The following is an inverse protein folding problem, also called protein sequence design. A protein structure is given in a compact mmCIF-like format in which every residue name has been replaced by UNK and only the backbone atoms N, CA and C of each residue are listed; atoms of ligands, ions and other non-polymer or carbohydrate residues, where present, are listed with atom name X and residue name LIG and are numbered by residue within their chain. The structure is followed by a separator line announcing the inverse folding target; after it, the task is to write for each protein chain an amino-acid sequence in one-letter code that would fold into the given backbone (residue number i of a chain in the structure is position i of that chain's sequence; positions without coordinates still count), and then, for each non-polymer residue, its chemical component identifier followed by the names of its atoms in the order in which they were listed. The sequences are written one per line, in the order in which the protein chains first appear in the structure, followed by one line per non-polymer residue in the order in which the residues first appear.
data_IF_288432717070
#
_entry.id   IF_288432717070
#
_cell.length_a   1.000
_cell.length_b   1.000
_cell.length_c   1.000
_cell.angle_alpha   90.00
_cell.angle_beta   90.00
_cell.angle_gamma   90.00
#
_symmetry.space_group_name_H-M   'P 1'
#
loop_
_entity.id
_entity.type
_entity.pdbx_description
1 polymer ?
#
# COMPACT_ATOMS: atom_id res chain seq x y z
N UNK A 1 13.98 -11.79 27.95
CA UNK A 1 14.18 -12.93 27.57
C UNK A 1 13.77 -12.88 25.64
N UNK A 2 15.28 -12.97 25.14
CA UNK A 2 15.14 -12.72 23.55
C UNK A 2 14.68 -14.00 22.98
N UNK A 3 13.70 -14.16 22.85
CA UNK A 3 13.07 -15.46 22.06
C UNK A 3 14.05 -15.17 20.55
N UNK A 4 15.09 -15.30 20.07
CA UNK A 4 15.51 -15.37 18.65
C UNK A 4 14.27 -15.46 17.63
N UNK A 5 13.90 -14.10 17.22
CA UNK A 5 12.85 -13.92 16.19
C UNK A 5 13.54 -14.40 14.76
N UNK A 6 14.76 -14.95 14.47
CA UNK A 6 15.20 -15.55 13.27
C UNK A 6 16.86 -16.15 13.34
N UNK A 7 16.35 -17.68 13.02
CA UNK A 7 17.42 -18.56 12.51
C UNK A 7 18.10 -18.45 10.93
N UNK A 8 19.63 -18.36 11.51
CA UNK A 8 20.07 -18.17 9.73
C UNK A 8 21.00 -19.56 9.71
N UNK A 9 21.10 -19.93 7.53
CA UNK A 9 21.95 -20.90 7.56
C UNK A 9 23.16 -20.40 7.95
N UNK A 10 24.48 -21.37 8.49
CA UNK A 10 25.63 -21.30 8.90
C UNK A 10 26.03 -20.80 7.30
N UNK A 11 25.85 -20.95 5.86
CA UNK A 11 26.54 -19.98 5.09
C UNK A 11 26.44 -18.68 5.26
N UNK A 12 26.19 -18.01 5.74
CA UNK A 12 25.94 -16.34 6.71
C UNK A 12 26.30 -16.23 7.39
N UNK A 13 27.40 -16.66 8.61
CA UNK A 13 27.77 -16.54 9.77
C UNK A 13 27.27 -14.75 10.44
N UNK A 14 28.28 -14.18 9.31
CA UNK A 14 27.70 -12.53 10.03
C UNK A 14 26.08 -11.95 9.67
N UNK A 15 25.78 -12.98 8.94
CA UNK A 15 24.64 -12.33 9.06
C UNK A 15 23.25 -11.97 10.34
N UNK A 16 23.52 -12.79 11.59
CA UNK A 16 22.69 -13.10 12.93
C UNK A 16 22.69 -11.65 13.39
N UNK A 17 24.41 -11.58 13.94
CA UNK A 17 24.79 -10.33 14.60
C UNK A 17 24.49 -8.93 14.02
N UNK A 18 24.46 -8.75 12.91
CA UNK A 18 23.86 -7.89 11.97
C UNK A 18 22.51 -7.65 12.30
N UNK A 19 21.42 -8.70 11.84
CA UNK A 19 20.31 -8.34 11.93
C UNK A 19 19.40 -8.33 13.23
N UNK A 20 20.27 -8.81 14.12
CA UNK A 20 19.81 -8.60 15.34
C UNK A 20 20.12 -6.74 15.78
N UNK A 21 21.37 -6.56 15.70
CA UNK A 21 21.65 -4.74 15.68
C UNK A 21 20.57 -3.95 14.98
N UNK A 22 20.00 -4.10 13.43
CA UNK A 22 19.04 -4.03 12.89
C UNK A 22 17.02 -3.24 13.73
N UNK A 23 16.87 -4.39 14.08
CA UNK A 23 15.89 -5.63 14.63
C UNK A 23 15.98 -5.04 16.20
N UNK A 24 17.32 -4.47 17.08
CA UNK A 24 16.51 -3.70 18.29
C UNK A 24 16.80 -2.51 18.08
N UNK A 25 17.09 -1.84 16.94
CA UNK A 25 16.83 0.15 16.75
C UNK A 25 15.30 0.09 16.29
N UNK A 26 14.99 -1.10 15.39
CA UNK A 26 13.48 -0.53 15.22
C UNK A 26 12.26 -1.23 15.29
N UNK A 27 12.48 -2.19 16.19
CA UNK A 27 11.37 -2.95 16.96
C UNK A 27 10.48 -2.03 17.47
N UNK A 28 10.37 -1.48 18.07
CA UNK A 28 10.04 -0.02 19.08
C UNK A 28 8.23 0.70 17.68
N UNK A 29 9.69 1.03 16.70
CA UNK A 29 8.51 1.36 15.58
C UNK A 29 7.42 0.31 14.55
N UNK A 30 8.38 -0.93 14.34
CA UNK A 30 7.44 -1.88 13.32
C UNK A 30 7.03 -3.25 14.06
N UNK A 31 7.37 -3.24 15.35
CA UNK A 31 6.77 -4.24 16.39
C UNK A 31 8.42 -5.33 16.28
N UNK A 32 7.63 -6.79 15.92
CA UNK A 32 8.08 -7.90 16.13
C UNK A 32 7.03 -9.06 15.43
N UNK A 33 7.79 -10.09 14.84
CA UNK A 33 7.34 -10.70 14.16
C UNK A 33 6.84 -12.08 15.08
N UNK A 34 5.37 -12.31 15.02
CA UNK A 34 4.82 -13.20 16.22
C UNK A 34 5.35 -14.92 16.14
N UNK A 35 6.56 -15.04 15.15
CA UNK A 35 7.24 -16.47 15.07
C UNK A 35 8.51 -16.14 14.62
N UNK A 36 9.17 -16.78 14.94
CA UNK A 36 10.55 -17.08 14.24
C UNK A 36 10.78 -17.17 12.69
N UNK A 37 11.78 -16.66 12.61
CA UNK A 37 11.91 -16.66 10.94
C UNK A 37 13.10 -18.13 10.48
N UNK A 38 13.07 -18.73 9.88
CA UNK A 38 14.17 -19.58 9.34
C UNK A 38 14.98 -19.13 8.21
N UNK A 39 15.57 -18.82 7.76
CA UNK A 39 16.40 -18.57 6.63
C UNK A 39 17.67 -19.45 6.36
N UNK A 40 17.51 -19.74 5.06
CA UNK A 40 18.02 -20.94 4.32
C UNK A 40 18.79 -21.15 2.97
N UNK A 41 19.58 -21.94 3.09
CA UNK A 41 20.19 -21.97 1.74
C UNK A 41 20.21 -23.18 0.40
N UNK A 42 19.67 -24.58 1.63
CA UNK A 42 19.31 -25.43 1.74
C UNK A 42 17.54 -25.63 1.60
N UNK A 43 17.34 -26.71 0.25
CA UNK A 43 15.75 -26.97 0.04
C UNK A 43 15.12 -27.98 0.99
N UNK A 44 16.46 -28.74 1.78
CA UNK A 44 15.72 -29.56 2.52
C UNK A 44 15.36 -29.20 4.04
N UNK A 45 15.66 -28.21 4.25
CA UNK A 45 15.05 -27.42 5.62
C UNK A 45 14.15 -26.16 5.39
N UNK A 46 13.87 -25.87 4.49
CA UNK A 46 12.82 -25.23 3.75
C UNK A 46 11.35 -25.83 3.89
N UNK A 47 10.91 -26.22 4.44
CA UNK A 47 9.40 -27.22 4.76
C UNK A 47 8.50 -26.50 5.36
N UNK A 48 8.62 -25.14 5.74
CA UNK A 48 6.99 -24.86 6.12
C UNK A 48 7.25 -23.06 6.33
N UNK A 49 5.97 -22.27 6.37
CA UNK A 49 5.70 -21.10 5.60
C UNK A 49 6.19 -20.02 7.11
N UNK A 50 7.30 -20.49 7.40
CA UNK A 50 8.04 -20.10 8.37
C UNK A 50 9.78 -19.95 7.84
N UNK A 51 9.90 -20.77 6.85
CA UNK A 51 11.14 -20.59 6.66
C UNK A 51 10.87 -19.76 5.09
N UNK A 52 12.21 -19.42 4.47
CA UNK A 52 12.29 -18.58 3.51
C UNK A 52 14.10 -19.24 2.72
N UNK A 53 13.54 -19.76 2.00
CA UNK A 53 14.77 -20.69 0.99
C UNK A 53 15.36 -19.53 0.33
N UNK A 54 16.50 -19.01 0.46
CA UNK A 54 17.51 -17.74 -0.66
C UNK A 54 18.02 -18.83 -1.50
N UNK A 55 18.10 -18.84 -2.85
CA UNK A 55 18.27 -19.75 -3.88
C UNK A 55 19.01 -18.81 -5.40
N UNK A 56 20.00 -19.65 -5.58
CA UNK A 56 19.87 -19.55 -7.84
C UNK A 56 19.75 -20.45 -8.24
N UNK A 57 18.87 -21.42 -7.97
CA UNK A 57 18.91 -22.58 -8.44
C UNK A 57 17.23 -22.95 -8.19
N UNK A 58 16.89 -22.96 -9.30
CA UNK A 58 15.52 -23.26 -9.66
C UNK A 58 14.65 -24.41 -9.19
N UNK A 59 15.39 -25.84 -9.24
CA UNK A 59 15.19 -26.71 -8.56
C UNK A 59 15.38 -27.12 -7.37
N UNK A 60 15.88 -26.33 -6.42
CA UNK A 60 15.42 -26.09 -5.36
C UNK A 60 14.47 -24.97 -4.68
N UNK A 61 14.40 -24.14 -5.22
CA UNK A 61 13.07 -22.99 -5.17
C UNK A 61 11.97 -24.08 -5.80
N UNK A 62 11.82 -24.62 -6.66
CA UNK A 62 10.28 -25.39 -6.83
C UNK A 62 9.78 -26.57 -5.67
N UNK A 63 11.08 -27.07 -5.36
CA UNK A 63 10.47 -28.27 -3.75
C UNK A 63 10.82 -27.31 -2.75
N UNK A 64 11.14 -26.35 -2.71
CA UNK A 64 10.86 -25.35 -1.48
C UNK A 64 9.49 -25.11 -1.50
N UNK A 65 9.07 -24.55 -2.30
CA UNK A 65 7.55 -23.94 -2.86
C UNK A 65 6.88 -25.07 -2.44
N UNK A 66 6.69 -26.24 -3.26
CA UNK A 66 5.90 -27.76 -3.28
C UNK A 66 6.05 -28.58 -1.82
N UNK A 67 7.18 -27.95 -1.19
CA UNK A 67 6.86 -28.18 0.68
C UNK A 67 6.19 -26.95 1.64
N UNK A 68 5.61 -25.62 1.07
CA UNK A 68 5.08 -24.68 1.71
C UNK A 68 5.79 -24.01 2.30
N UNK A 69 7.30 -23.33 1.61
CA UNK A 69 7.62 -22.46 2.37
C UNK A 69 8.13 -21.46 1.32
N UNK A 70 8.25 -19.88 1.72
CA UNK A 70 8.54 -18.59 0.95
C UNK A 70 10.28 -19.00 0.56
N UNK A 71 10.20 -18.52 -0.95
CA UNK A 71 11.27 -18.86 -1.72
C UNK A 71 11.47 -17.21 -2.08
N UNK A 72 12.59 -16.92 -1.97
CA UNK A 72 13.19 -16.22 -2.88
C UNK A 72 14.46 -16.49 -3.94
N UNK A 73 14.11 -16.57 -5.09
CA UNK A 73 14.64 -17.20 -6.37
C UNK A 73 15.54 -15.72 -6.76
N UNK A 74 17.17 -15.50 -7.12
CA UNK A 74 17.28 -15.02 -7.53
C UNK A 74 18.25 -15.17 -8.58
N UNK A 75 18.39 -13.88 -10.30
CA UNK A 75 19.10 -14.75 -11.38
C UNK A 75 19.87 -13.37 -11.64
N UNK A 76 20.88 -12.89 -12.54
CA UNK A 76 21.23 -11.62 -13.42
C UNK A 76 21.14 -12.24 -14.64
N UNK A 77 19.99 -11.28 -15.31
CA UNK A 77 20.05 -11.42 -16.81
C UNK A 77 20.20 -9.62 -17.21
N UNK A 78 20.86 -9.44 -18.52
CA UNK A 78 21.05 -8.10 -19.03
C UNK A 78 22.16 -7.16 -17.85
N UNK A 79 22.91 -8.17 -17.09
CA UNK A 79 23.01 -6.63 -15.90
C UNK A 79 22.32 -6.39 -15.00
N UNK A 80 20.88 -6.73 -15.04
CA UNK A 80 19.74 -6.33 -14.08
C UNK A 80 20.08 -7.96 -13.05
N UNK A 81 19.69 -7.41 -11.59
CA UNK A 81 19.20 -8.70 -11.03
C UNK A 81 17.85 -8.54 -10.79
N UNK A 82 17.55 -10.10 -10.86
CA UNK A 82 16.00 -10.24 -11.19
C UNK A 82 15.74 -10.92 -9.55
N UNK A 83 15.16 -10.88 -8.72
CA UNK A 83 14.61 -11.42 -7.82
C UNK A 83 13.23 -11.89 -8.26
N UNK A 84 13.09 -12.99 -7.96
CA UNK A 84 11.03 -13.94 -7.98
C UNK A 84 10.87 -14.38 -6.54
N UNK A 85 10.25 -13.20 -6.18
CA UNK A 85 9.70 -14.18 -4.23
C UNK A 85 8.01 -15.04 -4.63
N UNK A 86 8.24 -15.67 -3.96
CA UNK A 86 7.12 -16.55 -3.65
C UNK A 86 6.84 -16.71 -2.17
N UNK A 87 5.66 -16.39 -1.81
CA UNK A 87 4.85 -15.91 -0.82
C UNK A 87 3.88 -16.87 -0.33
N UNK A 88 2.97 -16.64 0.71
CA UNK A 88 1.87 -16.96 0.76
C UNK A 88 0.92 -16.44 0.12
N UNK A 89 1.29 -14.76 -0.15
CA UNK A 89 0.42 -14.32 -0.98
C UNK A 89 0.48 -14.13 -2.30
N UNK A 90 1.29 -14.90 -2.90
CA UNK A 90 1.49 -15.13 -4.30
C UNK A 90 2.93 -15.11 -4.89
N UNK A 91 3.15 -14.36 -5.71
CA UNK A 91 4.34 -14.52 -6.08
C UNK A 91 4.78 -13.42 -7.10
N UNK A 92 5.45 -12.40 -6.73
CA UNK A 92 6.28 -11.36 -7.04
C UNK A 92 7.28 -11.61 -7.85
N UNK A 93 7.89 -10.59 -8.82
CA UNK A 93 9.20 -10.75 -9.65
C UNK A 93 9.47 -8.83 -9.23
N UNK A 94 10.99 -9.16 -9.44
CA UNK A 94 11.35 -7.68 -9.08
C UNK A 94 12.88 -7.74 -9.83
N UNK A 95 13.19 -6.04 -10.36
CA UNK A 95 14.77 -5.92 -10.83
C UNK A 95 15.27 -4.87 -10.46
N UNK A 96 16.25 -4.96 -10.57
CA UNK A 96 17.34 -4.10 -9.68
C UNK A 96 18.48 -3.86 -10.08
N UNK A 97 19.53 -3.42 -9.94
CA UNK A 97 21.00 -3.09 -10.23
C UNK A 97 21.33 -4.24 -9.41
N UNK A 98 22.25 -5.43 -10.65
CA UNK A 98 22.83 -6.30 -10.13
C UNK A 98 24.25 -5.49 -9.20
N UNK A 99 24.50 -5.04 -8.51
CA UNK A 99 25.36 -4.16 -7.37
C UNK A 99 25.69 -5.60 -6.06
N UNK A 100 27.10 -5.86 -5.87
CA UNK A 100 27.47 -6.70 -5.02
C UNK A 100 26.98 -8.16 -5.29
N UNK A 101 27.11 -8.69 -4.46
CA UNK A 101 26.54 -10.30 -3.92
C UNK A 101 25.22 -10.59 -4.01
N UNK A 102 24.89 -11.60 -4.44
CA UNK A 102 23.37 -11.03 -5.00
C UNK A 102 21.99 -11.88 -3.53
N UNK A 103 23.11 -13.13 -3.09
CA UNK A 103 22.67 -13.44 -1.58
C UNK A 103 23.69 -13.40 -0.41
N UNK A 104 24.64 -12.40 -0.75
CA UNK A 104 25.83 -11.88 0.44
C UNK A 104 25.38 -11.63 1.83
N UNK A 105 25.62 -12.07 2.91
CA UNK A 105 25.52 -11.79 4.24
C UNK A 105 25.19 -10.17 5.03
N UNK A 106 25.26 -9.55 3.98
CA UNK A 106 24.68 -8.09 4.19
C UNK A 106 23.61 -7.91 4.03
N UNK A 107 22.95 -8.71 2.55
CA UNK A 107 21.80 -8.63 2.51
C UNK A 107 20.62 -9.55 3.28
N UNK A 108 21.53 -11.01 3.63
CA UNK A 108 20.64 -12.06 4.62
C UNK A 108 20.18 -11.44 5.87
N UNK A 109 21.04 -10.47 6.38
CA UNK A 109 20.67 -9.90 7.44
C UNK A 109 19.54 -8.56 7.50
N UNK A 110 19.68 -7.95 6.33
CA UNK A 110 18.45 -7.15 6.07
C UNK A 110 17.18 -7.41 5.67
N UNK A 111 17.15 -8.77 5.13
CA UNK A 111 16.17 -9.07 4.61
C UNK A 111 15.36 -10.05 5.93
N UNK A 112 16.57 -10.89 6.72
CA UNK A 112 15.99 -11.48 7.98
C UNK A 112 15.65 -10.22 9.23
N UNK A 113 16.11 -9.47 8.98
CA UNK A 113 15.80 -7.90 10.07
C UNK A 113 14.43 -7.53 9.51
N UNK A 114 14.00 -7.13 8.59
CA UNK A 114 12.93 -6.95 7.83
C UNK A 114 11.98 -7.80 8.24
N UNK A 115 12.64 -9.50 8.05
CA UNK A 115 11.05 -10.36 8.63
C UNK A 115 11.27 -10.24 9.98
N UNK A 116 11.45 -10.39 10.58
CA UNK A 116 11.73 -9.82 12.11
C UNK A 116 10.85 -9.08 12.42
N UNK A 117 10.94 -8.18 11.47
CA UNK A 117 10.08 -6.63 12.23
C UNK A 117 8.65 -6.62 11.36
N UNK A 118 8.31 -8.33 11.39
CA UNK A 118 7.18 -8.58 10.71
C UNK A 118 6.66 -8.13 9.44
N UNK A 119 7.46 -8.02 8.64
CA UNK A 119 7.16 -7.82 6.85
C UNK A 119 7.48 -9.04 6.27
N UNK A 120 6.10 -8.94 5.40
CA UNK A 120 6.06 -10.44 4.41
C UNK A 120 7.62 -10.24 3.70
N UNK A 121 7.61 -11.48 3.16
CA UNK A 121 9.02 -11.86 2.34
C UNK A 121 9.04 -10.93 1.27
N UNK A 122 7.97 -10.49 0.27
CA UNK A 122 8.18 -9.52 -0.50
C UNK A 122 8.42 -8.25 0.04
N UNK A 123 8.02 -7.43 1.06
CA UNK A 123 8.20 -6.70 1.72
C UNK A 123 9.70 -6.65 1.93
N UNK A 124 9.86 -7.67 3.10
CA UNK A 124 11.36 -7.56 3.54
C UNK A 124 12.24 -7.65 1.99
N UNK A 125 12.59 -8.41 0.99
CA UNK A 125 13.05 -8.38 -0.27
C UNK A 125 13.02 -6.95 -0.68
N UNK A 126 11.78 -5.96 -1.06
CA UNK A 126 12.25 -4.73 -1.14
C UNK A 126 12.98 -4.00 -0.26
N UNK A 127 13.10 -4.03 0.36
CA UNK A 127 13.31 -3.51 1.96
C UNK A 127 14.74 -3.51 1.62
N UNK A 128 15.24 -4.91 1.74
CA UNK A 128 16.93 -5.61 1.60
C UNK A 128 17.13 -4.87 0.79
N UNK A 129 16.97 -5.02 -0.47
CA UNK A 129 17.74 -4.34 -2.20
C UNK A 129 17.77 -2.81 -2.04
N UNK A 130 16.74 -2.28 -1.56
CA UNK A 130 16.97 -1.02 -1.33
C UNK A 130 17.95 -0.21 -0.29
N UNK A 131 17.88 -0.65 0.74
CA UNK A 131 19.23 -1.21 1.49
C UNK A 131 20.84 -1.14 1.04
N UNK A 132 20.58 -1.96 0.09
CA UNK A 132 22.36 -2.22 -0.59
C UNK A 132 22.20 -1.59 -1.48
N UNK A 133 21.28 -0.61 -2.38
CA UNK A 133 21.54 0.00 -3.35
C UNK A 133 21.17 1.24 -2.77
N UNK A 134 21.09 2.09 -1.89
CA UNK A 134 21.08 3.56 -0.80
C UNK A 134 22.27 3.18 -0.18
N UNK A 135 23.19 2.35 0.12
CA UNK A 135 24.44 2.00 1.12
C UNK A 135 24.66 3.40 2.32
N UNK A 136 23.56 3.59 3.22
CA UNK A 136 23.79 4.90 4.04
C UNK A 136 24.89 4.92 4.82
N UNK A 137 25.48 5.78 5.07
CA UNK A 137 26.26 5.89 5.74
C UNK A 137 26.32 5.38 7.23
N UNK A 138 25.11 5.72 7.91
CA UNK A 138 24.68 4.89 8.80
C UNK A 138 24.19 3.35 8.28
N UNK A 139 24.89 2.46 8.09
CA UNK A 139 24.44 0.39 7.96
C UNK A 139 23.35 0.50 8.78
N UNK A 140 22.72 0.93 9.53
CA UNK A 140 21.40 0.40 10.69
C UNK A 140 20.15 1.38 10.16
N UNK A 141 20.61 2.64 9.21
CA UNK A 141 19.33 3.45 9.27
C UNK A 141 18.75 2.91 8.16
N UNK A 142 17.10 2.86 8.25
CA UNK A 142 16.22 2.08 7.43
C UNK A 142 16.25 3.28 5.94
N UNK A 143 16.19 2.24 5.00
CA UNK A 143 16.50 2.52 3.63
C UNK A 143 14.80 3.94 3.57
N UNK A 144 15.22 4.78 2.59
CA UNK A 144 14.16 5.74 2.52
C UNK A 144 13.96 6.57 0.99
N UNK A 145 14.65 5.73 0.04
CA UNK A 145 14.69 6.43 -1.24
C UNK A 145 14.02 5.48 -1.78
N UNK A 146 12.42 6.34 -2.77
CA UNK A 146 11.84 5.33 -3.77
C UNK A 146 12.71 4.88 -5.40
N UNK A 147 13.84 5.48 -5.52
CA UNK A 147 14.59 5.24 -6.55
C UNK A 147 15.98 3.93 -6.29
N UNK A 148 16.36 3.66 -4.72
CA UNK A 148 16.48 2.52 -4.61
C UNK A 148 16.06 1.26 -4.16
N UNK A 149 14.55 1.28 -4.12
CA UNK A 149 13.87 -0.12 -4.03
C UNK A 149 13.60 -0.28 -5.44
N UNK A 150 13.30 -1.50 -5.47
CA UNK A 150 13.58 -2.44 -7.13
C UNK A 150 12.22 -2.39 -7.69
N UNK A 151 12.40 -2.43 -8.90
CA UNK A 151 10.85 -2.48 -9.93
C UNK A 151 10.19 -3.64 -9.99
N UNK A 152 8.68 -3.57 -9.81
CA UNK A 152 7.87 -4.65 -10.25
C UNK A 152 8.02 -4.95 -11.72
N UNK A 153 8.31 -6.22 -11.82
CA UNK A 153 8.53 -7.45 -13.09
C UNK A 153 7.20 -7.60 -13.38
N UNK A 154 6.32 -8.37 -11.97
CA UNK A 154 5.34 -9.13 -12.03
C UNK A 154 5.13 -9.59 -10.68
N UNK A 155 3.56 -8.97 -10.62
CA UNK A 155 2.29 -8.92 -11.19
C UNK A 155 2.47 -7.33 -12.56
N UNK A 156 2.52 -8.08 -13.81
CA UNK A 156 2.78 -6.82 -14.38
C UNK A 156 1.63 -6.18 -14.57
N UNK A 157 1.64 -4.75 -14.96
CA UNK A 157 0.51 -3.90 -14.92
C UNK A 157 -0.01 -3.44 -16.56
N UNK A 158 -1.30 -3.44 -17.15
CA UNK A 158 -1.08 -3.11 -18.58
C UNK A 158 -0.85 -1.96 -19.15
N UNK A 159 -0.05 -1.44 -18.64
CA UNK A 159 0.58 0.17 -19.18
C UNK A 159 2.03 0.35 -19.49
N UNK A 160 2.19 1.17 -20.07
CA UNK A 160 3.80 1.21 -20.62
C UNK A 160 4.00 2.54 -18.61
N UNK A 161 5.13 2.49 -18.35
CA UNK A 161 5.27 3.41 -17.33
C UNK A 161 5.83 4.50 -18.08
N UNK A 162 4.96 5.62 -17.84
CA UNK A 162 5.16 7.21 -18.33
C UNK A 162 4.63 8.01 -17.72
N UNK A 163 4.95 9.20 -17.47
CA UNK A 163 4.94 10.38 -16.42
C UNK A 163 3.25 11.26 -17.51
N UNK A 164 3.62 10.75 -18.66
CA UNK A 164 2.07 11.31 -19.67
C UNK A 164 1.44 10.57 -19.61
N UNK A 165 1.08 9.44 -19.19
CA UNK A 165 0.27 8.39 -18.91
C UNK A 165 -0.59 8.66 -16.83
N UNK A 166 -0.23 9.75 -16.62
CA UNK A 166 -0.61 10.20 -15.11
C UNK A 166 -2.57 10.46 -15.27
N UNK A 167 -2.89 9.66 -14.31
CA UNK A 167 -4.46 10.27 -14.04
C UNK A 167 -4.37 11.74 -13.80
N UNK A 168 -5.84 12.13 -13.94
CA UNK A 168 -5.79 13.82 -13.01
C UNK A 168 -5.50 13.78 -11.56
N UNK A 169 -4.65 15.16 -11.65
CA UNK A 169 -3.93 15.22 -10.36
C UNK A 169 -5.35 15.70 -9.29
N UNK A 170 -5.03 15.22 -8.10
CA UNK A 170 -5.75 15.49 -6.68
C UNK A 170 -4.93 16.27 -6.20
N UNK A 171 -5.37 17.30 -5.14
CA UNK A 171 -4.83 18.07 -4.20
C UNK A 171 -4.15 17.29 -3.21
N UNK A 172 -2.54 17.71 -3.05
CA UNK A 172 -2.23 17.09 -1.86
C UNK A 172 -2.92 16.93 -0.73
N UNK A 173 -3.26 17.57 -0.39
CA UNK A 173 -4.71 17.61 0.86
C UNK A 173 -6.17 17.47 0.52
N UNK A 174 -6.57 16.18 0.58
CA UNK A 174 -7.93 15.72 0.40
C UNK A 174 -8.75 15.78 1.45
N UNK A 175 -7.81 16.22 2.98
CA UNK A 175 -8.96 16.55 4.31
C UNK A 175 -9.26 14.95 4.84
N UNK A 176 -10.25 15.31 5.29
CA UNK A 176 -10.64 13.95 6.06
C UNK A 176 -11.85 13.28 4.88
N UNK A 177 -11.84 11.74 4.72
CA UNK A 177 -12.02 10.99 3.65
C UNK A 177 -12.67 10.24 4.20
N UNK A 178 -14.27 10.37 4.52
CA UNK A 178 -15.28 9.66 4.68
C UNK A 178 -15.39 8.15 3.37
N UNK A 179 -15.52 6.77 4.24
CA UNK A 179 -15.99 5.74 3.44
C UNK A 179 -17.18 5.02 3.61
N UNK A 180 -18.21 5.48 3.24
CA UNK A 180 -19.34 5.23 3.97
C UNK A 180 -20.31 4.15 2.62
N UNK A 181 -21.49 3.45 3.17
CA UNK A 181 -22.11 2.37 2.51
C UNK A 181 -23.19 2.33 1.50
N UNK A 182 -23.70 4.00 1.22
CA UNK A 182 -24.36 3.82 0.41
C UNK A 182 -24.81 5.61 0.01
N UNK A 183 -25.83 5.88 -0.97
CA UNK A 183 -26.09 7.18 -1.12
C UNK A 183 -26.86 8.45 -0.04
N UNK A 184 -27.56 7.58 0.62
CA UNK A 184 -28.32 8.62 2.02
C UNK A 184 -26.83 8.98 2.95
N UNK A 185 -26.00 8.17 3.23
CA UNK A 185 -24.65 8.52 3.80
C UNK A 185 -23.83 9.76 2.82
N UNK A 186 -23.79 9.56 1.91
CA UNK A 186 -22.92 10.78 0.90
C UNK A 186 -23.78 11.94 0.98
N UNK A 187 -25.42 12.04 0.56
CA UNK A 187 -25.86 13.33 0.85
C UNK A 187 -25.59 13.86 2.39
N UNK A 188 -26.18 13.45 3.42
CA UNK A 188 -25.71 13.52 4.76
C UNK A 188 -24.34 13.68 4.75
N UNK A 189 -23.68 13.27 4.54
CA UNK A 189 -21.69 14.45 4.01
C UNK A 189 -21.80 15.34 3.41
N UNK A 190 -22.52 15.32 2.44
CA UNK A 190 -22.15 16.57 1.23
C UNK A 190 -22.83 17.53 2.27
N UNK A 191 -24.00 17.41 2.86
CA UNK A 191 -24.84 18.74 3.68
C UNK A 191 -23.92 19.37 5.26
N UNK A 192 -22.66 18.48 5.18
CA UNK A 192 -22.00 18.44 6.07
C UNK A 192 -20.93 19.06 6.04
N UNK A 193 -20.56 19.14 5.05
CA UNK A 193 -19.19 19.51 4.33
C UNK A 193 -18.04 18.96 4.17
N UNK A 194 -18.24 17.62 4.48
CA UNK A 194 -17.08 16.75 4.12
C UNK A 194 -16.26 16.69 3.12
N UNK A 195 -15.16 17.12 2.91
CA UNK A 195 -14.51 17.37 1.86
C UNK A 195 -14.32 16.52 0.71
N UNK A 196 -14.20 15.06 1.45
CA UNK A 196 -13.65 14.21 0.39
C UNK A 196 -14.78 12.67 1.09
N UNK A 197 -15.47 12.31 0.21
CA UNK A 197 -16.54 11.13 0.56
C UNK A 197 -16.50 9.79 -0.71
N UNK A 198 -16.16 8.59 -0.40
CA UNK A 198 -15.91 7.44 -1.11
C UNK A 198 -17.20 6.56 -1.23
N UNK A 199 -18.05 6.27 -2.13
CA UNK A 199 -19.31 5.76 -1.96
C UNK A 199 -18.57 4.68 -2.19
N UNK A 200 -18.95 3.10 -0.62
CA UNK A 200 -18.60 1.39 -1.15
C UNK A 200 -19.39 1.01 -1.17
N UNK A 201 -20.48 1.18 -2.01
CA UNK A 201 -22.09 -0.35 -2.55
C UNK A 201 -20.52 -1.48 -2.54
N UNK A 202 -21.46 -2.62 -1.55
CA UNK A 202 -21.22 -4.18 -1.25
C UNK A 202 -22.36 -4.91 -1.84
N UNK A 203 -22.81 -4.85 -3.52
CA UNK A 203 -23.52 -5.60 -4.14
C UNK A 203 -22.68 -5.53 -5.63
N UNK A 204 -23.15 -6.97 -6.32
CA UNK A 204 -22.97 -7.21 -7.68
C UNK A 204 -23.98 -7.03 -8.42
N UNK A 205 -25.23 -6.35 -7.82
CA UNK A 205 -26.97 -6.16 -8.74
C UNK A 205 -26.20 -4.50 -9.21
N UNK A 206 -25.83 -4.28 -10.35
CA UNK A 206 -25.39 -3.05 -11.44
C UNK A 206 -26.49 -2.06 -11.34
N UNK A 207 -27.78 -2.62 -11.49
CA UNK A 207 -28.61 -1.61 -11.17
C UNK A 207 -28.75 -0.52 -10.37
N UNK A 208 -28.79 -1.76 -8.90
CA UNK A 208 -28.82 -1.16 -7.52
C UNK A 208 -27.68 -0.19 -7.30
N UNK A 209 -26.38 -0.54 -7.99
CA UNK A 209 -25.36 0.20 -7.51
C UNK A 209 -25.37 1.26 -8.07
N UNK A 210 -26.01 1.33 -9.91
CA UNK A 210 -26.33 2.93 -10.45
C UNK A 210 -27.35 3.57 -9.86
N UNK A 211 -28.39 3.16 -8.62
CA UNK A 211 -29.10 3.57 -8.17
C UNK A 211 -28.40 4.47 -7.46
N UNK A 212 -27.94 4.19 -6.41
CA UNK A 212 -26.71 5.09 -5.32
C UNK A 212 -26.08 5.90 -5.78
N UNK A 213 -25.00 5.17 -7.10
CA UNK A 213 -23.94 6.18 -7.78
C UNK A 213 -24.93 7.46 -8.15
N UNK A 214 -25.54 7.74 -8.91
CA UNK A 214 -26.23 8.53 -9.31
C UNK A 214 -26.89 9.54 -8.29
N UNK A 215 -27.53 8.84 -7.17
CA UNK A 215 -28.27 9.89 -6.21
C UNK A 215 -26.76 10.76 -5.79
N UNK A 216 -25.62 9.15 -4.97
CA UNK A 216 -24.45 10.70 -5.12
C UNK A 216 -24.03 11.72 -5.67
N UNK A 217 -23.74 11.22 -6.94
CA UNK A 217 -23.29 12.25 -7.63
C UNK A 217 -24.20 13.45 -7.80
N UNK A 218 -25.59 13.40 -7.88
CA UNK A 218 -26.48 14.48 -7.71
C UNK A 218 -26.17 14.82 -6.55
N UNK A 219 -26.03 14.59 -5.28
CA UNK A 219 -25.60 15.41 -4.45
C UNK A 219 -24.16 15.98 -4.16
N UNK A 220 -23.22 15.67 -4.96
CA UNK A 220 -22.07 16.15 -4.90
C UNK A 220 -21.57 17.13 -5.61
N UNK A 221 -22.72 16.74 -7.06
CA UNK A 221 -22.57 17.94 -7.89
C UNK A 221 -22.39 19.49 -7.49
N UNK A 222 -21.75 19.74 -7.42
CA UNK A 222 -21.73 21.88 -7.46
C UNK A 222 -21.40 21.71 -6.05
N UNK A 223 -21.40 20.99 -5.31
CA UNK A 223 -20.35 20.88 -3.85
C UNK A 223 -18.94 21.18 -4.01
N UNK A 224 -18.43 20.78 -2.58
CA UNK A 224 -17.40 21.43 -2.52
C UNK A 224 -16.73 19.78 -2.61
N UNK A 225 -17.74 18.78 -1.78
CA UNK A 225 -17.21 17.50 -1.50
C UNK A 225 -16.66 16.67 -3.11
N UNK A 226 -15.70 16.16 -2.54
CA UNK A 226 -14.92 15.10 -3.55
C UNK A 226 -15.58 13.40 -3.53
N UNK A 227 -16.32 13.50 -4.48
CA UNK A 227 -16.75 11.89 -4.33
C UNK A 227 -16.09 10.86 -5.18
N UNK A 228 -15.60 9.71 -4.75
CA UNK A 228 -15.21 8.60 -5.32
C UNK A 228 -15.84 7.52 -5.25
N UNK A 229 -15.84 6.75 -6.28
CA UNK A 229 -16.59 5.62 -6.47
C UNK A 229 -15.51 4.03 -6.38
N UNK A 230 -16.19 3.46 -5.49
CA UNK A 230 -15.15 2.01 -4.65
C UNK A 230 -15.43 1.03 -5.71
N UNK A 231 -14.59 0.29 -6.57
CA UNK A 231 -14.44 -0.82 -7.30
C UNK A 231 -15.62 -0.97 -8.26
N UNK A 232 -16.56 -0.08 -8.52
CA UNK A 232 -17.76 -0.19 -9.72
C UNK A 232 -17.26 0.90 -10.92
N UNK A 233 -16.24 0.86 -11.18
CA UNK A 233 -15.59 2.04 -12.30
C UNK A 233 -16.30 1.86 -13.38
N UNK A 234 -16.99 0.66 -14.12
CA UNK A 234 -17.84 1.02 -15.05
C UNK A 234 -18.93 2.14 -14.81
N UNK A 235 -19.83 1.63 -13.93
CA UNK A 235 -20.79 2.30 -13.17
C UNK A 235 -20.39 3.99 -13.22
N UNK A 236 -18.95 4.00 -12.38
CA UNK A 236 -18.82 5.58 -12.35
C UNK A 236 -18.43 6.16 -13.97
N UNK A 237 -18.08 5.21 -14.46
CA UNK A 237 -17.96 5.94 -16.02
C UNK A 237 -19.28 6.03 -17.08
N UNK A 238 -19.97 5.43 -16.61
CA UNK A 238 -21.31 5.96 -17.33
C UNK A 238 -22.29 6.53 -16.93
N UNK A 239 -21.97 6.88 -15.54
CA UNK A 239 -22.65 8.09 -14.88
C UNK A 239 -22.13 9.51 -15.13
N UNK A 240 -21.02 9.45 -14.88
CA UNK A 240 -19.80 10.72 -15.75
C UNK A 240 -20.17 10.90 -17.17
N UNK A 241 -20.19 10.04 -18.10
CA UNK A 241 -20.38 10.34 -19.36
C UNK A 241 -21.61 11.22 -19.64
N UNK A 242 -22.62 10.26 -18.95
CA UNK A 242 -24.47 11.01 -19.54
C UNK A 242 -24.19 12.35 -18.49
N UNK A 243 -23.08 13.37 -18.25
CA UNK A 243 -23.01 14.58 -17.56
C UNK A 243 -23.78 15.62 -19.16
N UNK A 244 -24.27 16.39 -19.06
CA UNK A 244 -24.44 17.34 -20.38
C UNK A 244 -23.67 18.82 -20.49
N UNK A 245 -24.00 19.43 -21.10
CA UNK A 245 -22.84 20.95 -21.79
C UNK A 245 -23.55 21.49 -20.71
N UNK A 246 -24.46 21.71 -20.14
CA UNK A 246 -25.37 22.55 -19.42
C UNK A 246 -25.16 22.09 -17.77
N UNK A 247 -24.41 20.69 -17.69
CA UNK A 247 -23.97 20.48 -16.18
C UNK A 247 -22.65 19.63 -16.72
N UNK A 248 -21.59 20.15 -16.69
CA UNK A 248 -20.08 19.81 -17.10
C UNK A 248 -19.34 18.93 -16.07
N UNK A 249 -20.36 19.02 -15.12
CA UNK A 249 -20.23 18.46 -13.71
C UNK A 249 -20.92 17.25 -12.79
N UNK A 250 -20.72 15.91 -13.47
CA UNK A 250 -21.07 14.64 -13.46
C UNK A 250 -21.60 14.98 -11.56
N UNK A 251 -20.40 15.54 -11.07
CA UNK A 251 -20.44 14.72 -9.31
C UNK A 251 -19.79 13.71 -8.97
N UNK A 252 -19.23 12.62 -9.61
CA UNK A 252 -18.15 11.92 -9.36
C UNK A 252 -17.08 12.69 -9.86
N UNK A 253 -16.14 12.99 -9.00
CA UNK A 253 -14.32 13.23 -8.85
C UNK A 253 -13.70 12.24 -9.31
N UNK A 254 -13.62 10.88 -8.80
CA UNK A 254 -12.66 9.86 -9.11
C UNK A 254 -13.31 8.50 -8.57
N UNK A 255 -12.59 7.56 -8.85
CA UNK A 255 -12.82 5.91 -8.64
C UNK A 255 -11.36 5.35 -7.74
N UNK A 256 -12.11 4.23 -6.55
CA UNK A 256 -11.04 4.00 -5.82
C UNK A 256 -11.29 2.68 -6.52
N UNK A 257 -10.15 1.79 -6.39
CA UNK A 257 -9.76 0.39 -6.82
C UNK A 257 -8.79 -0.41 -5.36
N UNK A 258 -8.79 -1.60 -5.41
CA UNK A 258 -8.17 -2.05 -4.55
C UNK A 258 -7.25 -2.88 -5.66
N UNK A 259 -6.09 -4.01 -5.31
CA UNK A 259 -5.27 -4.59 -6.05
C UNK A 259 -6.12 -5.72 -7.13
N UNK A 260 -6.98 -5.92 -6.62
CA UNK A 260 -7.67 -7.15 -7.24
C UNK A 260 -8.09 -6.18 -8.72
N UNK A 261 -8.89 -5.01 -8.17
CA UNK A 261 -9.61 -4.30 -9.34
C UNK A 261 -9.24 -3.86 -10.25
N UNK A 262 -7.89 -3.49 -10.11
CA UNK A 262 -6.94 -3.06 -11.25
C UNK A 262 -6.46 -3.84 -11.96
N UNK A 263 -6.32 -5.58 -12.10
CA UNK A 263 -6.10 -6.38 -12.95
C UNK A 263 -7.06 -6.10 -13.99
N UNK A 264 -8.89 -6.25 -14.11
CA UNK A 264 -9.32 -6.51 -14.57
C UNK A 264 -10.37 -4.77 -15.14
N UNK A 265 -9.56 -3.39 -14.50
CA UNK A 265 -9.89 -2.09 -15.00
C UNK A 265 -9.78 -1.51 -16.07
N UNK A 266 -10.27 -1.02 -16.96
CA UNK A 266 -10.00 -0.31 -18.32
C UNK A 266 -9.51 1.19 -17.66
N UNK A 267 -7.83 0.67 -17.35
CA UNK A 267 -7.23 1.82 -16.81
C UNK A 267 -7.18 2.85 -17.78
N UNK A 268 -6.98 2.65 -19.49
CA UNK A 268 -6.61 3.85 -20.27
C UNK A 268 -8.52 4.70 -20.31
N UNK A 269 -9.42 3.75 -20.17
CA UNK A 269 -10.47 4.18 -20.49
C UNK A 269 -11.15 5.13 -19.24
N UNK A 270 -11.07 4.86 -17.84
CA UNK A 270 -10.53 5.66 -17.12
C UNK A 270 -9.77 6.91 -16.74
N UNK A 271 -8.82 7.23 -17.49
CA UNK A 271 -7.74 7.67 -17.72
C UNK A 271 -8.33 8.77 -18.55
N UNK A 272 -9.02 8.12 -20.22
CA UNK A 272 -9.34 9.16 -20.83
C UNK A 272 -10.72 10.24 -20.34
N UNK A 273 -11.51 9.54 -19.47
CA UNK A 273 -12.35 10.40 -18.81
C UNK A 273 -11.86 11.36 -18.31
N UNK A 274 -10.89 11.70 -17.60
CA UNK A 274 -10.85 12.79 -17.06
C UNK A 274 -10.54 12.34 -15.13
N UNK A 275 -11.31 11.32 -14.90
CA UNK A 275 -11.77 10.96 -13.86
C UNK A 275 -10.61 10.84 -13.11
N UNK A 276 -10.57 11.03 -11.91
CA UNK A 276 -8.94 10.93 -10.43
C UNK A 276 -8.87 9.09 -10.48
N UNK A 277 -8.23 8.74 -10.54
CA UNK A 277 -7.64 7.17 -9.61
C UNK A 277 -7.24 6.96 -7.94
N UNK A 278 -7.85 6.80 -7.24
CA UNK A 278 -7.00 6.11 -5.93
C UNK A 278 -6.39 5.43 -6.35
N UNK A 279 -5.81 4.26 -4.95
CA UNK A 279 -5.59 3.28 -5.17
C UNK A 279 -5.31 2.59 -3.70
N UNK A 280 -5.54 1.45 -3.44
CA UNK A 280 -5.38 1.05 -2.05
C UNK A 280 -3.83 0.21 -2.04
N UNK A 281 -2.75 0.32 -1.09
CA UNK A 281 -1.77 -0.47 -1.24
C UNK A 281 -0.98 -0.53 0.57
N UNK A 282 -0.76 -2.10 0.57
CA UNK A 282 -0.33 -3.11 1.98
C UNK A 282 0.82 -3.43 2.45
N UNK A 283 1.65 -2.58 1.10
CA UNK A 283 3.15 -2.95 1.84
C UNK A 283 4.37 -2.28 0.73
N UNK A 284 5.26 -1.98 0.73
CA UNK A 284 6.16 -1.67 -0.24
C UNK A 284 5.91 -2.60 -1.99
N UNK A 285 5.56 -3.65 -1.73
CA UNK A 285 5.67 -4.49 -2.95
C UNK A 285 4.49 -4.08 -4.01
N UNK A 286 2.88 -3.74 -2.96
CA UNK A 286 2.12 -3.16 -3.92
C UNK A 286 2.40 -1.94 -4.04
N UNK A 287 2.89 -0.96 -3.67
CA UNK A 287 3.23 0.70 -3.35
C UNK A 287 4.24 0.61 -5.02
N UNK A 288 4.97 -0.19 -5.43
CA UNK A 288 5.94 -0.34 -6.32
C UNK A 288 5.55 -0.99 -7.40
N UNK A 289 4.29 -1.92 -7.03
CA UNK A 289 3.24 -2.51 -8.53
C UNK A 289 2.95 -1.68 -8.99
N UNK A 290 2.00 -0.55 -8.28
CA UNK A 290 1.47 1.00 -9.08
C UNK A 290 1.43 1.90 -8.78
N UNK A 291 3.22 2.30 -8.52
CA UNK A 291 3.66 3.65 -8.94
C UNK A 291 3.75 4.08 -10.37
N UNK A 292 4.09 3.06 -11.17
CA UNK A 292 4.23 3.22 -12.69
C UNK A 292 2.67 3.88 -13.40
N UNK A 293 1.75 3.71 -12.35
CA UNK A 293 0.90 3.87 -13.15
C UNK A 293 0.19 5.45 -12.96
N UNK A 294 1.31 5.99 -11.96
CA UNK A 294 0.85 7.23 -11.90
C UNK A 294 -0.53 7.97 -10.98
N UNK A 295 -0.96 7.07 -10.28
CA UNK A 295 -2.47 7.21 -9.53
C UNK A 295 -2.34 8.74 -8.86
N UNK A 296 -3.77 9.15 -8.99
CA UNK A 296 -4.11 10.29 -8.50
C UNK A 296 -3.62 10.32 -6.88
N UNK A 297 -3.91 9.56 -5.99
CA UNK A 297 -3.71 9.20 -4.55
C UNK A 297 -3.10 7.78 -4.34
N UNK A 298 -2.36 7.27 -3.33
CA UNK A 298 -2.09 6.01 -2.56
C UNK A 298 -2.90 6.28 -1.45
N UNK A 299 -3.62 5.30 -1.56
CA UNK A 299 -4.24 5.29 -0.15
C UNK A 299 -3.06 3.82 0.87
N UNK A 300 -2.51 3.86 1.95
CA UNK A 300 -1.67 3.07 2.98
C UNK A 300 -2.33 2.63 3.97
N UNK A 301 -3.03 1.78 4.25
CA UNK A 301 -3.23 0.38 4.75
C UNK A 301 -3.36 -0.80 5.12
N UNK A 302 -4.11 -1.44 6.20
CA UNK A 302 -4.66 -0.71 7.07
C UNK A 302 -3.72 -0.79 8.36
N UNK A 303 -3.77 0.95 8.81
CA UNK A 303 -2.81 1.11 9.64
C UNK A 303 -3.47 0.95 11.16
N UNK A 304 -4.40 0.18 11.14
CA UNK A 304 -4.36 -0.46 12.81
C UNK A 304 -6.19 -1.32 12.43
N UNK A 305 -6.20 -2.36 13.28
CA UNK A 305 -6.43 -3.39 13.18
C UNK A 305 -8.19 -3.33 12.97
N UNK A 306 -8.67 -3.37 11.82
CA UNK A 306 -10.27 -3.37 11.69
C UNK A 306 -11.29 -4.13 11.31
N UNK A 307 -12.50 -4.22 11.49
CA UNK A 307 -12.79 -5.50 11.04
C UNK A 307 -14.00 -4.70 9.38
N UNK A 308 -13.88 -4.09 8.70
CA UNK A 308 -14.19 -3.47 7.67
C UNK A 308 -14.01 -4.07 6.53
N UNK A 309 -12.63 -4.79 6.48
CA UNK A 309 -12.18 -5.47 5.56
C UNK A 309 -11.18 -6.83 6.42
N UNK A 310 -11.49 -8.09 5.47
CA UNK A 310 -10.37 -9.10 6.16
C UNK A 310 -8.98 -8.91 5.44
N UNK A 311 -7.85 -8.94 6.22
CA UNK A 311 -7.00 -8.13 5.68
C UNK A 311 -6.32 -9.71 5.74
N UNK A 312 -5.28 -9.91 5.07
CA UNK A 312 -4.39 -11.33 4.58
C UNK A 312 -3.10 -10.81 5.77
N UNK A 313 -2.76 -9.49 5.91
CA UNK A 313 -1.80 -9.17 6.45
C UNK A 313 -1.66 -8.30 7.94
N UNK A 314 -0.74 -8.48 8.59
CA UNK A 314 -1.06 -7.80 10.48
C UNK A 314 -1.06 -6.22 9.69
N UNK A 315 -2.33 -5.11 10.47
CA UNK A 315 -2.10 -3.86 10.41
C UNK A 315 -0.30 -3.60 10.42
N UNK A 316 -0.58 -2.24 9.08
CA UNK A 316 0.90 -1.56 9.39
C UNK A 316 1.14 -0.82 10.46
N UNK A 317 0.51 -0.71 11.35
CA UNK A 317 1.18 0.37 12.50
C UNK A 317 1.99 1.80 12.34
N UNK A 318 1.93 2.66 13.00
CA UNK A 318 2.26 4.00 12.72
C UNK A 318 3.81 3.81 11.93
N UNK A 319 5.16 3.27 12.62
CA UNK A 319 6.31 2.72 12.20
C UNK A 319 6.18 2.62 10.78
N UNK A 320 5.13 1.99 10.09
CA UNK A 320 5.59 1.29 8.61
C UNK A 320 4.81 2.48 7.99
N UNK A 321 3.99 3.06 8.17
CA UNK A 321 3.28 4.31 7.79
C UNK A 321 3.96 5.17 7.87
N UNK A 322 5.41 5.82 8.44
CA UNK A 322 6.22 6.37 8.66
C UNK A 322 7.20 6.43 7.49
N UNK A 323 7.46 5.05 7.06
CA UNK A 323 8.38 4.57 6.72
C UNK A 323 8.06 4.50 4.78
N UNK A 324 6.53 3.89 4.87
CA UNK A 324 6.10 4.02 3.37
C UNK A 324 5.82 5.60 2.94
N UNK A 325 5.14 6.41 4.02
CA UNK A 325 5.06 7.85 3.61
C UNK A 325 6.76 8.49 3.08
N UNK A 326 7.81 8.48 3.92
CA UNK A 326 8.96 9.23 3.42
C UNK A 326 9.41 8.41 2.27
N UNK A 327 9.30 7.36 1.89
CA UNK A 327 9.88 6.23 0.74
C UNK A 327 9.31 7.07 -0.37
N UNK A 328 7.57 7.02 -0.40
CA UNK A 328 6.71 7.91 -1.47
C UNK A 328 7.20 9.30 -1.71
N UNK A 329 7.23 10.16 -0.61
CA UNK A 329 8.31 11.08 -0.73
C UNK A 329 8.74 11.74 -1.53
N UNK A 330 9.45 10.72 -1.86
CA UNK A 330 11.20 10.94 -2.50
C UNK A 330 10.58 10.88 -4.13
N UNK A 331 9.77 9.98 -4.31
CA UNK A 331 9.52 9.50 -5.94
C UNK A 331 9.13 10.94 -6.66
N UNK A 332 9.39 11.16 -7.69
CA UNK A 332 8.83 12.35 -8.44
C UNK A 332 8.06 11.91 -9.53
N UNK A 333 6.60 12.54 -9.81
CA UNK A 333 6.29 13.43 -9.05
C UNK A 333 5.54 12.47 -7.63
N UNK A 334 5.67 12.68 -6.41
CA UNK A 334 5.33 12.74 -5.12
C UNK A 334 4.16 12.15 -5.16
N UNK A 335 2.83 11.22 -5.09
CA UNK A 335 1.68 11.10 -4.94
C UNK A 335 0.76 11.66 -3.65
N UNK A 336 -0.08 12.34 -3.81
CA UNK A 336 -0.84 12.96 -2.52
C UNK A 336 -1.22 11.19 -1.82
N UNK A 337 -0.93 11.62 -0.08
CA UNK A 337 -1.30 9.90 0.44
C UNK A 337 -2.23 10.39 1.08
N UNK A 338 -3.42 9.31 1.73
CA UNK A 338 -4.18 8.85 2.35
C UNK A 338 -3.97 7.39 3.32
N UNK A 339 -3.96 8.29 4.66
CA UNK A 339 -3.85 7.10 5.78
C UNK A 339 -5.16 6.11 6.15
N UNK A 340 -5.46 5.45 5.71
CA UNK A 340 -6.68 4.50 5.93
C UNK A 340 -6.74 3.18 6.95
N UNK A 341 -7.84 2.82 7.69
CA UNK A 341 -7.51 1.32 8.63
C UNK A 341 -7.35 1.48 9.91
N UNK A 342 -8.61 1.61 10.55
CA UNK A 342 -9.15 1.54 12.22
C UNK A 342 -8.39 2.74 12.95
N UNK A 343 -8.12 3.94 11.75
CA UNK A 343 -7.89 5.70 12.40
C UNK A 343 -9.53 6.10 12.75
N UNK A 344 -9.21 6.71 14.04
CA UNK A 344 -10.37 7.21 15.12
C UNK A 344 -9.72 9.09 15.25
N UNK A 345 -10.41 9.49 15.87
CA UNK A 345 -9.95 11.26 16.46
C UNK A 345 -8.73 11.13 17.19
N UNK A 346 -8.34 10.01 18.23
CA UNK A 346 -7.39 9.69 19.03
C UNK A 346 -6.33 9.65 18.34
N UNK A 347 -6.59 8.85 17.42
CA UNK A 347 -4.83 8.42 16.50
C UNK A 347 -4.78 9.58 15.55
N UNK A 348 -5.55 10.10 14.88
CA UNK A 348 -5.29 11.04 13.81
C UNK A 348 -3.98 11.91 14.06
N UNK A 349 -3.64 12.59 15.15
CA UNK A 349 -2.77 13.91 15.10
C UNK A 349 -1.24 12.37 14.58
N UNK A 350 -1.17 11.72 15.55
CA UNK A 350 -0.16 10.76 15.33
C UNK A 350 -0.13 10.18 13.49
N UNK A 351 -0.90 9.92 13.29
CA UNK A 351 -1.27 9.49 11.88
C UNK A 351 -1.22 10.88 10.72
N UNK A 352 -0.88 11.85 10.92
CA UNK A 352 -0.76 13.13 10.31
C UNK A 352 0.70 13.17 10.62
N UNK A 353 1.14 13.19 11.44
CA UNK A 353 2.95 13.57 11.78
C UNK A 353 3.54 12.91 10.82
N UNK A 354 3.27 11.67 9.95
CA UNK A 354 3.53 10.45 8.90
C UNK A 354 3.68 11.72 7.55
N UNK A 355 3.09 12.83 7.74
CA UNK A 355 2.93 13.47 6.19
C UNK A 355 2.24 13.33 5.60
N UNK A 356 1.27 12.40 5.23
CA UNK A 356 -0.26 12.09 5.02
C UNK A 356 -0.39 13.48 5.33
N UNK A 357 -1.02 13.65 3.54
CA UNK A 357 -2.23 14.56 3.46
C UNK A 357 -3.67 14.26 3.61
N UNK A 358 -3.85 13.53 3.62
CA UNK A 358 -5.41 12.45 4.14
C UNK A 358 -5.32 11.79 4.93
N UNK A 359 -6.47 11.97 5.83
CA UNK A 359 -6.97 10.48 6.50
C UNK A 359 -8.57 9.74 6.46
N UNK A 360 -8.53 8.86 5.88
CA UNK A 360 -9.79 8.33 5.75
C UNK A 360 -10.30 7.17 6.83
N UNK A 361 -11.25 7.83 6.86
CA UNK A 361 -12.08 7.24 8.40
C UNK A 361 -13.49 6.17 7.92
N UNK A 362 -13.94 5.25 8.52
CA UNK A 362 -15.04 4.58 8.09
C UNK A 362 -16.14 4.63 9.41
N UNK A 363 -15.62 3.62 10.44
CA UNK A 363 -16.32 3.47 12.34
C UNK A 363 -16.28 4.92 12.84
N UNK A 364 -15.56 5.68 12.58
CA UNK A 364 -15.10 7.03 13.41
C UNK A 364 -16.38 7.93 13.14
N UNK A 365 -17.27 7.79 12.04
CA UNK A 365 -18.37 8.37 11.03
C UNK A 365 -19.37 7.76 11.51
N UNK A 366 -19.38 6.29 11.36
CA UNK A 366 -20.56 5.57 10.52
C UNK A 366 -21.11 5.17 11.74
N UNK A 367 -20.88 5.18 12.96
CA UNK A 367 -20.86 4.77 14.37
C UNK A 367 -20.42 5.75 15.29
N UNK A 368 -20.88 7.13 14.76
CA UNK A 368 -20.65 8.49 15.74
C UNK A 368 -22.48 8.38 16.60
N UNK A 369 -22.61 8.60 17.82
CA UNK A 369 -23.70 8.81 18.09
C UNK A 369 -24.49 10.22 17.66
N UNK A 370 -23.17 11.31 17.22
CA UNK A 370 -23.55 12.82 16.75
C UNK A 370 -22.27 12.47 15.32
N UNK A 371 -23.05 12.29 14.26
CA UNK A 371 -22.35 12.69 13.19
C UNK A 371 -22.12 14.05 12.94
N UNK A 372 -23.04 14.46 13.08
CA UNK A 372 -22.31 16.31 12.66
C UNK A 372 -21.45 16.43 13.69
N UNK A 373 -21.21 16.16 14.80
CA UNK A 373 -20.51 16.50 15.69
C UNK A 373 -18.94 15.82 15.31
N UNK A 374 -18.77 14.89 15.27
CA UNK A 374 -17.91 13.69 14.79
C UNK A 374 -17.31 14.62 13.92
N UNK A 375 -17.90 15.09 12.29
CA UNK A 375 -17.36 15.15 11.56
C UNK A 375 -16.95 16.56 11.87
N UNK A 376 -17.24 17.99 12.58
CA UNK A 376 -16.62 19.00 12.89
C UNK A 376 -15.22 18.49 13.92
N UNK A 377 -15.10 17.57 14.74
CA UNK A 377 -14.55 17.32 15.35
C UNK A 377 -13.00 16.59 14.41
N UNK A 378 -13.43 15.93 13.45
CA UNK A 378 -12.47 15.47 12.94
C UNK A 378 -11.73 16.25 11.86
N UNK A 379 -12.46 16.88 11.28
CA UNK A 379 -12.17 18.51 10.50
C UNK A 379 -11.09 19.06 11.12
N UNK A 380 -11.50 19.92 13.01
CA UNK A 380 -11.05 20.50 13.58
C UNK A 380 -9.57 19.85 13.88
N UNK A 381 -9.40 18.81 14.04
CA UNK A 381 -8.69 18.07 14.50
C UNK A 381 -7.17 17.74 12.82
N UNK A 382 -7.98 17.33 12.06
CA UNK A 382 -7.27 17.44 11.09
C UNK A 382 -6.35 19.39 10.57
N UNK A 383 -7.36 19.94 10.50
CA UNK A 383 -7.00 21.23 10.27
C UNK A 383 -5.96 21.70 11.47
N UNK A 384 -5.59 21.08 12.41
CA UNK A 384 -4.62 21.72 13.25
C UNK A 384 -3.50 20.68 13.44
N UNK A 385 -3.48 19.86 12.64
CA UNK A 385 -1.84 19.02 12.76
C UNK A 385 -1.92 18.47 11.46
N UNK A 386 -2.47 18.41 10.11
CA UNK A 386 -1.98 18.73 8.77
C UNK A 386 -0.53 19.47 8.53
N UNK A 387 0.36 19.19 8.35
CA UNK A 387 1.23 19.43 7.82
C UNK A 387 1.28 20.63 6.83
N UNK A 388 2.16 21.62 6.84
CA UNK A 388 2.18 22.88 5.54
C UNK A 388 2.71 22.21 4.39
#
# INVERSE_FOLDING_TARGET
MSVNALYVSTTWPGAVALAAQIVDRHAEAFGRAPHAWHLTDRADEATTAATVLLTADAAQADRARAAGAAVVLTETRDGERIDTVHDRLGTYRFAGAATGEALGERFVAMFGAALALAFEPRDALCVARAWIAEAPADALAWPARFEALPRVLEPALPCAASPELAFAPCPTRLGIYAVVPDAAWVERLVALGVPTVQLRVKSDDTPAVAGHVRRAAAAARGSQTRLFINDHWRVALDVHAARSDSAPDSGVYGIHLGQEDIDDADLPAIRASGLRLGISTHGYAEMLRVAPLNPSYLALGAVFATPTKTMPTVPQGLGRLFAHAAAMRTRVPAPPLVAIGGIDLAAMPRVLQSGVGCVAVVRALTQAEDVPAAVQALQATFAAHVRA
#
